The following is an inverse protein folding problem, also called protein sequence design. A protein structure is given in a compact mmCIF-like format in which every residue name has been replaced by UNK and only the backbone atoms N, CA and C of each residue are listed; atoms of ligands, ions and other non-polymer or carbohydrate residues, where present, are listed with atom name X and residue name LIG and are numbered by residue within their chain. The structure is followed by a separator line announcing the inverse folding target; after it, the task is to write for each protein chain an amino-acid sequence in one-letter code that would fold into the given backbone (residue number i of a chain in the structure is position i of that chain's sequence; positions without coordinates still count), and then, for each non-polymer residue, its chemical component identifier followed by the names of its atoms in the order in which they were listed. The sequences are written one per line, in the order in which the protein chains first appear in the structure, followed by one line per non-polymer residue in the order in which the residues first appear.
data_IF_805744397210
#
_entry.id   IF_805744397210
#
_cell.length_a   1.000
_cell.length_b   1.000
_cell.length_c   1.000
_cell.angle_alpha   90.00
_cell.angle_beta   90.00
_cell.angle_gamma   90.00
#
_symmetry.space_group_name_H-M   'P 1'
#
loop_
_entity.id
_entity.type
_entity.pdbx_description
1 polymer ?
#
# COMPACT_ATOMS: atom_id res chain seq x y z
N UNK A 1 24.40 -28.99 2.61
CA UNK A 1 23.78 -28.82 1.24
C UNK A 1 22.23 -27.96 0.89
N UNK A 2 21.61 -28.16 2.26
CA UNK A 2 20.05 -27.76 1.65
C UNK A 2 19.63 -26.32 2.77
N UNK A 3 20.88 -25.78 3.60
CA UNK A 3 20.95 -24.63 4.22
C UNK A 3 21.38 -23.31 3.26
N UNK A 4 22.16 -23.75 2.85
CA UNK A 4 22.81 -22.82 1.62
C UNK A 4 21.88 -22.40 0.61
N UNK A 5 21.34 -23.21 0.19
CA UNK A 5 20.23 -22.59 -0.94
C UNK A 5 19.26 -21.91 -0.59
N UNK A 6 18.41 -22.38 0.33
CA UNK A 6 17.66 -21.55 1.34
C UNK A 6 18.23 -20.18 1.81
N UNK A 7 19.33 -20.23 2.22
CA UNK A 7 19.86 -18.85 2.37
C UNK A 7 20.11 -17.45 1.62
N UNK A 8 20.36 -18.22 0.38
CA UNK A 8 20.84 -17.85 -0.92
C UNK A 8 19.48 -17.03 -1.59
N UNK A 9 18.50 -18.05 -1.69
CA UNK A 9 16.70 -17.57 -2.06
C UNK A 9 16.46 -16.04 -1.25
N UNK A 10 16.47 -16.60 0.00
CA UNK A 10 16.12 -15.53 1.50
C UNK A 10 16.95 -14.01 1.31
N UNK A 11 18.33 -14.14 0.82
CA UNK A 11 19.27 -13.23 0.06
C UNK A 11 18.37 -12.44 -1.35
N UNK A 12 18.22 -13.12 -2.16
CA UNK A 12 17.44 -12.86 -2.93
C UNK A 12 16.47 -11.92 -2.82
N UNK A 13 15.25 -12.68 -1.93
CA UNK A 13 14.30 -11.71 -1.34
C UNK A 13 14.50 -10.67 -0.80
N UNK A 14 15.61 -10.89 -0.24
CA UNK A 14 15.95 -9.38 0.67
C UNK A 14 16.09 -8.58 -0.16
N UNK A 15 16.99 -8.61 -1.25
CA UNK A 15 17.80 -7.75 -2.05
C UNK A 15 16.48 -6.88 -3.29
N UNK A 16 15.55 -7.93 -3.56
CA UNK A 16 14.78 -7.65 -4.25
C UNK A 16 13.47 -6.59 -3.56
N UNK A 17 13.22 -7.01 -2.10
CA UNK A 17 12.48 -6.06 -1.32
C UNK A 17 12.74 -4.62 -0.99
N UNK A 18 14.40 -4.25 -0.69
CA UNK A 18 15.17 -3.26 -0.38
C UNK A 18 15.18 -2.66 -1.95
N UNK A 19 15.83 -2.92 -2.97
CA UNK A 19 16.17 -2.40 -4.14
C UNK A 19 15.19 -1.86 -5.12
N UNK A 20 13.75 -3.09 -4.96
CA UNK A 20 12.63 -2.12 -6.11
C UNK A 20 12.66 -2.73 -7.29
N UNK A 21 13.95 -3.50 -7.90
CA UNK A 21 14.18 -3.72 -9.12
C UNK A 21 13.40 -4.37 -9.59
N UNK A 22 13.38 -5.92 -8.80
CA UNK A 22 12.84 -6.85 -9.58
C UNK A 22 11.83 -7.37 -10.46
N UNK A 23 10.53 -6.48 -9.26
CA UNK A 23 9.32 -6.83 -9.29
C UNK A 23 8.33 -5.66 -9.42
N UNK A 24 7.11 -5.60 -9.69
CA UNK A 24 6.01 -4.41 -9.96
C UNK A 24 5.41 -4.93 -8.85
N UNK A 25 5.77 -3.72 -7.86
CA UNK A 25 4.65 -3.54 -6.29
C UNK A 25 3.62 -3.18 -6.50
N UNK A 26 2.97 -2.61 -7.80
CA UNK A 26 1.74 -2.34 -8.09
C UNK A 26 1.51 -0.87 -8.21
N UNK A 27 0.35 -0.44 -8.07
CA UNK A 27 -0.11 0.94 -8.41
C UNK A 27 -0.90 1.54 -7.31
N UNK A 28 -0.67 2.85 -6.80
CA UNK A 28 -1.89 3.35 -6.18
C UNK A 28 -2.28 4.44 -6.19
N UNK A 29 -4.10 4.93 -6.33
CA UNK A 29 -3.82 6.10 -6.48
C UNK A 29 -4.92 6.36 -4.94
N UNK A 30 -5.08 7.78 -4.82
CA UNK A 30 -5.65 8.55 -3.50
C UNK A 30 -6.56 9.49 -4.11
N UNK A 31 -7.64 9.68 -3.35
CA UNK A 31 -8.47 11.01 -3.49
C UNK A 31 -8.57 11.66 -2.34
N UNK A 32 -8.15 12.49 -1.89
CA UNK A 32 -8.20 13.11 -0.87
C UNK A 32 -9.08 14.77 -0.87
N UNK A 33 -10.09 14.56 0.09
CA UNK A 33 -11.12 15.96 -0.14
C UNK A 33 -11.40 16.42 1.31
N UNK A 34 -10.63 17.52 2.12
CA UNK A 34 -11.37 17.84 3.13
C UNK A 34 -12.09 18.89 2.99
N UNK A 35 -13.05 19.26 3.89
CA UNK A 35 -14.32 20.03 4.05
C UNK A 35 -14.01 21.14 5.44
N UNK A 36 -13.78 22.07 6.02
CA UNK A 36 -14.71 22.89 6.93
C UNK A 36 -15.97 23.57 7.00
N UNK A 37 -16.79 22.64 7.38
CA UNK A 37 -18.68 22.64 7.99
C UNK A 37 -18.64 24.33 8.43
N UNK A 38 -17.73 23.76 9.87
CA UNK A 38 -17.36 25.40 10.77
C UNK A 38 -16.18 25.59 10.99
N UNK A 39 -15.89 26.63 11.72
CA UNK A 39 -15.32 26.97 12.47
C UNK A 39 -14.10 25.93 13.43
N UNK A 40 -15.04 24.78 13.76
CA UNK A 40 -14.71 24.26 14.84
C UNK A 40 -15.24 22.59 14.86
N UNK A 41 -15.50 22.53 13.30
CA UNK A 41 -15.78 21.15 12.74
C UNK A 41 -15.29 21.10 10.88
N UNK A 42 -14.39 20.54 10.74
CA UNK A 42 -13.66 19.81 9.82
C UNK A 42 -14.45 18.13 9.17
N UNK A 43 -14.62 18.03 8.47
CA UNK A 43 -14.43 16.61 7.15
C UNK A 43 -12.99 16.68 6.79
N UNK A 44 -13.24 15.18 6.45
CA UNK A 44 -11.75 14.74 5.35
C UNK A 44 -12.55 13.11 5.19
N UNK A 45 -12.77 13.31 3.98
CA UNK A 45 -12.83 12.44 2.73
C UNK A 45 -11.87 11.68 2.04
N UNK A 46 -11.39 10.47 2.43
CA UNK A 46 -10.10 9.79 1.58
C UNK A 46 -10.56 8.54 1.11
N UNK A 47 -10.32 8.26 0.14
CA UNK A 47 -10.27 7.18 -0.78
C UNK A 47 -9.00 6.47 -1.27
N UNK A 48 -8.81 5.25 -1.29
CA UNK A 48 -7.24 4.99 -1.65
C UNK A 48 -7.57 3.50 -2.55
N UNK A 49 -7.14 3.35 -3.82
CA UNK A 49 -7.49 1.96 -4.21
C UNK A 49 -5.56 1.86 -4.43
N UNK A 50 -5.41 0.81 -4.44
CA UNK A 50 -4.07 0.14 -4.41
C UNK A 50 -4.47 -1.37 -5.65
N UNK A 51 -3.81 -1.29 -6.86
CA UNK A 51 -3.43 -2.31 -7.58
C UNK A 51 -2.28 -3.39 -7.39
N UNK A 52 -2.18 -4.18 -6.84
CA UNK A 52 -1.25 -5.19 -6.34
C UNK A 52 -0.47 -5.64 -7.77
N UNK A 53 0.80 -5.19 -7.80
CA UNK A 53 1.85 -6.08 -9.38
C UNK A 53 2.05 -7.32 -9.09
N UNK A 54 2.99 -7.67 -9.88
CA UNK A 54 3.76 -9.18 -9.89
C UNK A 54 4.64 -9.58 -8.68
N UNK A 55 4.71 -8.73 -7.63
CA UNK A 55 5.23 -8.78 -6.62
C UNK A 55 4.56 -9.80 -5.25
N UNK A 56 3.13 -9.40 -5.69
CA UNK A 56 2.01 -9.91 -4.49
C UNK A 56 1.30 -11.24 -5.48
N UNK A 57 1.05 -12.57 -4.32
CA UNK A 57 0.66 -13.63 -4.58
C UNK A 57 -0.16 -13.26 -6.34
N UNK A 58 -1.23 -14.48 -7.12
CA UNK A 58 -1.84 -13.74 -7.85
C UNK A 58 -3.22 -13.77 -7.60
N UNK A 59 -3.37 -14.29 -6.32
CA UNK A 59 -4.44 -14.39 -5.80
C UNK A 59 -5.11 -12.68 -4.89
N UNK A 60 -4.10 -11.94 -4.85
CA UNK A 60 -4.31 -10.83 -4.21
C UNK A 60 -4.92 -10.24 -5.02
N UNK A 61 -6.31 -9.54 -4.61
CA UNK A 61 -7.15 -9.39 -4.84
C UNK A 61 -6.73 -7.45 -4.55
N UNK A 62 -7.39 -6.65 -5.51
CA UNK A 62 -7.55 -5.43 -5.73
C UNK A 62 -7.80 -4.82 -3.90
N UNK A 63 -7.15 -3.86 -3.36
CA UNK A 63 -7.23 -3.51 -1.41
C UNK A 63 -7.68 -1.78 -2.25
N UNK A 64 -9.06 -1.59 -1.13
CA UNK A 64 -9.80 -0.77 -1.57
C UNK A 64 -10.21 0.14 0.34
N UNK A 65 -9.33 1.07 0.36
CA UNK A 65 -9.91 2.06 1.82
C UNK A 65 -10.28 2.83 1.35
N UNK A 66 -11.84 3.07 2.64
CA UNK A 66 -12.08 4.07 2.46
C UNK A 66 -11.98 5.33 3.61
N UNK A 67 -11.78 6.09 4.05
CA UNK A 67 -11.85 6.97 5.08
C UNK A 67 -12.23 8.38 5.43
N UNK A 68 -13.15 8.21 6.36
CA UNK A 68 -14.08 9.19 6.43
C UNK A 68 -13.70 9.58 8.20
N UNK A 69 -14.02 10.76 7.97
CA UNK A 69 -13.03 11.81 9.31
C UNK A 69 -13.90 13.18 9.84
N UNK A 70 -14.42 12.96 11.07
CA UNK A 70 -14.96 14.27 11.32
C UNK A 70 -14.19 14.57 12.67
N UNK A 71 -13.55 15.87 12.66
CA UNK A 71 -12.67 16.57 13.66
C UNK A 71 -13.73 17.64 14.18
N UNK A 72 -14.14 17.61 15.26
CA UNK A 72 -14.72 18.35 16.55
C UNK A 72 -13.79 18.98 17.14
N UNK A 73 -13.48 21.03 17.21
CA UNK A 73 -12.80 21.28 18.41
C UNK A 73 -13.69 22.14 19.18
#
# INVERSE_FOLDING_TARGET
MGIDKEAEELKKFWDAMISGEDKDRGQGFTFEGSYKFKPNITGLLKYEHFDPGDFYTPKTRDAKFLRIQLEMK
#
